data_IF_238746546008
#
_entry.id   IF_238746546008
#
_cell.length_a   1.000
_cell.length_b   1.000
_cell.length_c   1.000
_cell.angle_alpha   90.00
_cell.angle_beta   90.00
_cell.angle_gamma   90.00
#
_symmetry.space_group_name_H-M   'P 1'
#
loop_
_entity.id
_entity.type
_entity.pdbx_description
1 polymer ?
#
# COMPACT_ATOMS: atom_id res chain seq x y z
N UNK A 1 0.32 -21.55 13.59
CA UNK A 1 1.08 -20.51 12.87
C UNK A 1 1.33 -19.32 14.25
N UNK A 2 2.37 -19.09 14.56
CA UNK A 2 2.74 -17.98 16.02
C UNK A 2 1.66 -16.71 15.91
N UNK A 3 1.42 -16.35 16.71
CA UNK A 3 0.40 -15.47 16.71
C UNK A 3 1.38 -13.95 17.00
N UNK A 4 2.33 -14.36 17.27
CA UNK A 4 3.27 -12.89 16.41
C UNK A 4 3.58 -12.56 15.74
N UNK A 5 3.78 -12.97 14.97
CA UNK A 5 4.10 -13.29 13.21
C UNK A 5 2.70 -12.67 12.49
N UNK A 6 1.59 -13.47 12.81
CA UNK A 6 0.36 -13.09 12.25
C UNK A 6 0.17 -11.55 12.79
N UNK A 7 0.41 -11.38 13.99
CA UNK A 7 0.34 -9.66 14.59
C UNK A 7 1.14 -8.50 13.49
N UNK A 8 2.48 -9.30 13.29
CA UNK A 8 3.64 -8.59 12.52
C UNK A 8 3.04 -8.55 10.52
N UNK A 9 2.11 -9.31 10.54
CA UNK A 9 2.02 -9.15 8.89
C UNK A 9 0.44 -8.64 9.01
N UNK A 10 -0.70 -8.91 9.79
CA UNK A 10 -1.76 -7.42 9.90
C UNK A 10 -1.08 -6.21 10.34
N UNK A 11 0.00 -5.77 11.12
CA UNK A 11 0.38 -4.54 10.77
C UNK A 11 1.19 -3.74 10.22
N UNK A 12 2.05 -4.62 9.09
CA UNK A 12 2.23 -4.52 7.69
C UNK A 12 1.07 -4.53 6.89
N UNK A 13 0.33 -5.01 6.30
CA UNK A 13 -1.24 -4.56 5.94
C UNK A 13 -1.54 -3.68 5.89
N UNK A 14 -2.11 -2.89 7.40
CA UNK A 14 -2.26 -2.13 7.83
C UNK A 14 -1.68 -0.59 7.14
N UNK A 15 -0.66 -0.54 7.87
CA UNK A 15 0.81 0.40 7.19
C UNK A 15 0.67 0.56 5.19
N UNK A 16 0.68 -0.63 4.89
CA UNK A 16 0.29 -0.36 3.19
C UNK A 16 -0.59 0.09 2.61
N UNK A 17 -2.24 -0.04 3.27
CA UNK A 17 -3.52 0.36 3.55
C UNK A 17 -3.28 1.58 3.78
N UNK A 18 -2.84 2.48 4.85
CA UNK A 18 -2.88 3.34 5.16
C UNK A 18 -2.46 4.27 4.34
N UNK A 19 -0.63 4.02 3.76
CA UNK A 19 0.21 4.39 2.66
C UNK A 19 -1.30 4.99 1.37
N UNK A 20 -1.88 4.10 1.04
CA UNK A 20 -2.25 3.79 -0.44
C UNK A 20 -3.63 4.98 -0.21
N UNK A 21 -4.19 4.90 0.81
CA UNK A 21 -5.53 5.88 1.27
C UNK A 21 -4.78 7.43 1.47
N UNK A 22 -3.55 7.59 2.11
CA UNK A 22 -2.86 8.72 2.51
C UNK A 22 -2.34 9.23 0.93
N UNK A 23 -2.12 8.41 -0.11
CA UNK A 23 -1.37 8.75 -1.40
C UNK A 23 -2.30 8.72 -2.50
N UNK A 24 -3.63 8.31 -2.30
CA UNK A 24 -5.22 8.40 -3.49
C UNK A 24 -4.63 9.83 -3.96
N UNK A 25 -4.50 9.76 -5.37
CA UNK A 25 -4.70 11.03 -6.03
C UNK A 25 -6.45 11.41 -6.00
N UNK A 26 -7.01 12.44 -5.78
CA UNK A 26 -8.66 13.14 -5.78
C UNK A 26 -8.75 12.35 -7.34
N UNK A 27 -8.02 13.05 -8.85
CA UNK A 27 -8.00 12.64 -9.61
C UNK A 27 -7.52 12.19 -10.92
N UNK A 28 -7.76 10.85 -11.29
CA UNK A 28 -6.84 10.03 -12.19
C UNK A 28 -5.53 10.82 -12.95
N UNK A 29 -6.12 12.09 -13.64
CA UNK A 29 -4.83 12.76 -14.11
C UNK A 29 -4.10 13.66 -12.86
N UNK A 30 -3.60 13.47 -12.13
CA UNK A 30 -2.79 13.92 -11.18
C UNK A 30 -2.28 12.52 -11.03
N UNK A 31 -2.54 11.17 -11.03
CA UNK A 31 -1.46 9.86 -11.21
C UNK A 31 -1.11 9.95 -12.54
N UNK A 32 -1.66 10.11 -13.48
CA UNK A 32 -1.24 10.05 -15.07
C UNK A 32 0.01 10.99 -14.90
N UNK A 33 0.23 12.36 -14.27
CA UNK A 33 1.48 13.25 -14.36
C UNK A 33 2.42 12.72 -13.11
N UNK A 34 2.32 11.90 -12.39
CA UNK A 34 2.80 11.79 -11.42
C UNK A 34 3.87 10.49 -10.81
N UNK A 35 4.75 10.40 -11.85
CA UNK A 35 5.68 8.64 -11.52
C UNK A 35 5.87 8.38 -10.22
N UNK A 36 6.30 9.43 -9.82
CA UNK A 36 6.75 8.70 -7.84
C UNK A 36 5.40 7.80 -7.43
N UNK A 37 4.01 9.40 -7.63
CA UNK A 37 3.06 8.86 -6.49
C UNK A 37 2.77 7.37 -7.42
N UNK A 38 2.66 7.12 -8.83
CA UNK A 38 2.42 5.94 -9.15
C UNK A 38 3.24 4.86 -8.55
N UNK A 39 4.74 4.85 -8.71
CA UNK A 39 5.35 3.87 -7.89
C UNK A 39 5.15 3.57 -6.33
N UNK A 40 4.54 4.57 -5.70
CA UNK A 40 4.45 4.49 -4.47
C UNK A 40 3.36 3.35 -4.46
N UNK A 41 2.01 4.07 -5.11
CA UNK A 41 0.57 3.43 -5.06
C UNK A 41 1.27 1.54 -5.29
N UNK A 42 1.54 1.74 -6.40
CA UNK A 42 2.57 0.08 -6.94
C UNK A 42 3.02 -0.27 -6.64
N UNK A 43 3.56 -0.08 -5.22
CA UNK A 43 4.59 -1.05 -4.61
C UNK A 43 3.52 -1.37 -3.29
N UNK A 44 3.03 -0.10 -3.07
CA UNK A 44 2.13 -0.83 -1.42
C UNK A 44 0.70 -1.68 -1.70
N UNK A 45 0.36 -1.60 -2.90
CA UNK A 45 -0.88 -2.54 -3.71
C UNK A 45 -0.14 -3.88 -4.10
N UNK A 46 1.22 -3.94 -4.30
CA UNK A 46 2.02 -5.10 -4.15
C UNK A 46 1.74 -5.55 -3.18
N UNK A 47 2.27 -5.37 -2.40
CA UNK A 47 3.05 -5.53 -0.96
C UNK A 47 1.51 -6.00 -0.11
N UNK A 48 0.53 -5.52 -0.33
CA UNK A 48 -0.59 -5.47 0.56
C UNK A 48 -1.48 -6.84 -0.28
N UNK A 49 -1.49 -7.21 -1.54
CA UNK A 49 -1.76 -8.33 -2.28
C UNK A 49 -0.81 -9.13 -1.84
N UNK A 50 0.85 -9.12 -2.09
CA UNK A 50 1.50 -10.51 -1.79
C UNK A 50 1.35 -10.59 -0.43
N UNK A 51 0.62 -10.72 0.57
CA UNK A 51 1.00 -10.79 1.83
C UNK A 51 1.00 -12.34 1.95
N UNK A 52 2.14 -12.74 2.37
CA UNK A 52 2.44 -14.45 2.10
C UNK A 52 2.08 -14.63 4.19
#
# INVERSE_FOLDING_TARGET
>A
MDTVVLAEKLESLRRCIRRIEDKKPVHVNHLKQDIDLQDILVLNLTRAVQFE
#
